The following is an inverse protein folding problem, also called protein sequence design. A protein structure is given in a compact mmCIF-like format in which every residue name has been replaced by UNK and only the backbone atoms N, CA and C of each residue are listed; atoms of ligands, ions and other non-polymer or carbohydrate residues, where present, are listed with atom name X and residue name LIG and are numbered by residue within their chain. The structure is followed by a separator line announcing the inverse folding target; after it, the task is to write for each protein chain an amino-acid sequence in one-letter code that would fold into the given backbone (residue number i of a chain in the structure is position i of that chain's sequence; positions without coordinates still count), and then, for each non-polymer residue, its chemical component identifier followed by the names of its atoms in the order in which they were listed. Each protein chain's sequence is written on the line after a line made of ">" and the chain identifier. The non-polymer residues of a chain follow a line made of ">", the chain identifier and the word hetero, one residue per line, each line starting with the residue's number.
data_IF_707532736826
#
_entry.id   IF_707532736826
#
_cell.length_a   1.000
_cell.length_b   1.000
_cell.length_c   1.000
_cell.angle_alpha   90.00
_cell.angle_beta   90.00
_cell.angle_gamma   90.00
#
_symmetry.space_group_name_H-M   'P 1'
#
loop_
_entity.id
_entity.type
_entity.pdbx_description
1 polymer ?
#
# COMPACT_ATOMS: atom_id res chain seq x y z
N UNK A 1 11.74 -12.85 0.78
CA UNK A 1 12.22 -11.69 1.08
C UNK A 1 11.42 -11.89 2.66
N UNK A 2 12.25 -11.82 3.54
CA UNK A 2 11.75 -11.78 4.67
C UNK A 2 10.92 -10.30 5.09
N UNK A 3 9.51 -10.91 5.96
CA UNK A 3 8.98 -9.85 6.35
C UNK A 3 9.25 -8.34 6.48
N UNK A 4 10.13 -8.46 7.49
CA UNK A 4 10.76 -6.52 7.78
C UNK A 4 11.62 -6.23 6.19
N UNK A 5 12.03 -6.60 5.78
CA UNK A 5 12.75 -6.15 4.26
C UNK A 5 11.41 -5.70 3.08
N UNK A 6 10.37 -6.67 3.26
CA UNK A 6 9.49 -6.09 2.50
C UNK A 6 8.73 -4.78 2.77
N UNK A 7 8.57 -4.88 4.38
CA UNK A 7 8.03 -3.27 4.71
C UNK A 7 8.90 -2.52 5.06
N UNK A 8 10.24 -2.43 4.73
CA UNK A 8 10.76 -1.51 4.92
C UNK A 8 11.11 -0.96 2.93
N UNK A 9 11.08 -1.86 2.47
CA UNK A 9 11.21 -1.43 1.08
C UNK A 9 10.07 -0.81 0.87
N UNK A 10 8.51 -1.11 0.99
CA UNK A 10 7.24 -0.05 1.05
C UNK A 10 7.52 1.12 1.33
N UNK A 11 8.03 0.88 2.95
CA UNK A 11 7.90 2.23 3.88
C UNK A 11 9.09 3.51 2.84
N UNK A 12 10.06 2.79 2.34
CA UNK A 12 10.86 3.32 1.24
C UNK A 12 10.36 4.25 0.31
N UNK A 13 9.24 3.58 -0.72
CA UNK A 13 8.36 3.64 -2.02
C UNK A 13 7.12 5.33 -1.13
N UNK A 14 6.90 4.88 0.24
CA UNK A 14 6.08 6.13 0.54
C UNK A 14 6.96 7.28 1.09
N UNK A 15 8.16 6.87 1.91
CA UNK A 15 8.57 7.99 2.05
C UNK A 15 9.21 9.06 0.72
N UNK A 16 9.60 8.33 -0.45
CA UNK A 16 9.68 8.62 -1.19
C UNK A 16 8.77 9.68 -2.07
N UNK A 17 7.60 8.61 -2.14
CA UNK A 17 6.59 9.73 -2.76
C UNK A 17 6.21 11.16 -2.03
N UNK A 18 6.56 11.45 -0.80
CA UNK A 18 6.09 11.83 0.21
C UNK A 18 7.36 13.26 -0.14
N UNK A 19 8.05 13.06 -0.33
CA UNK A 19 9.29 14.08 -0.98
C UNK A 19 9.36 14.16 -2.26
N UNK A 20 8.09 13.60 -3.41
CA UNK A 20 8.33 13.71 -4.83
C UNK A 20 10.05 13.28 -5.23
N UNK A 21 10.20 12.27 -4.99
CA UNK A 21 11.87 11.48 -4.86
C UNK A 21 11.09 10.88 -5.77
N UNK A 22 11.19 11.24 -7.78
CA UNK A 22 11.03 9.90 -8.38
C UNK A 22 11.68 8.67 -8.56
N UNK A 23 13.08 9.23 -8.41
CA UNK A 23 14.14 8.55 -8.39
C UNK A 23 14.37 7.20 -7.40
N UNK A 24 14.18 7.56 -6.17
CA UNK A 24 14.10 6.32 -5.20
C UNK A 24 12.63 5.74 -5.06
N UNK A 25 11.50 6.41 -5.65
CA UNK A 25 10.36 5.36 -6.09
C UNK A 25 10.60 4.22 -7.31
N UNK A 26 11.10 4.67 -8.57
CA UNK A 26 11.19 3.91 -9.04
C UNK A 26 12.23 3.14 -8.85
N UNK A 27 13.63 3.21 -8.39
CA UNK A 27 14.30 2.19 -8.13
C UNK A 27 13.94 1.23 -6.74
N UNK A 28 13.30 1.56 -5.82
CA UNK A 28 12.47 0.68 -4.73
C UNK A 28 11.19 0.22 -5.57
N UNK A 29 10.77 0.69 -6.10
CA UNK A 29 9.54 -0.49 -7.13
C UNK A 29 9.99 -1.68 -8.07
N UNK A 30 11.30 -1.03 -8.56
CA UNK A 30 11.86 -2.16 -8.97
C UNK A 30 12.66 -3.24 -8.40
N UNK A 31 13.35 -2.92 -6.93
CA UNK A 31 13.51 -4.22 -6.03
C UNK A 31 12.20 -4.92 -5.58
N UNK A 32 11.40 -3.72 -5.49
CA UNK A 32 9.80 -4.72 -4.73
C UNK A 32 9.12 -5.86 -5.54
N UNK A 33 9.28 -5.66 -7.00
CA UNK A 33 9.04 -6.38 -8.20
C UNK A 33 10.31 -7.44 -8.61
N UNK A 34 11.29 -7.75 -8.05
CA UNK A 34 12.22 -8.31 -8.15
C UNK A 34 12.73 -8.25 -9.87
N UNK A 35 12.81 -6.84 -9.68
CA UNK A 35 14.00 -6.54 -11.39
C UNK A 35 12.91 -6.78 -12.53
N UNK A 36 12.07 -7.43 -12.24
CA UNK A 36 10.87 -7.64 -13.39
C UNK A 36 10.44 -6.10 -14.17
N UNK A 37 10.74 -5.20 -14.94
CA UNK A 37 10.34 -4.01 -15.56
C UNK A 37 9.41 -4.07 -15.57
N UNK A 38 8.78 -4.99 -16.64
CA UNK A 38 7.06 -4.61 -17.22
C UNK A 38 6.49 -4.87 -15.47
N UNK A 39 6.31 -5.56 -14.39
CA UNK A 39 5.89 -5.50 -13.09
C UNK A 39 6.21 -4.04 -12.75
N UNK A 40 7.36 -3.49 -12.84
CA UNK A 40 7.03 -2.13 -12.36
C UNK A 40 6.47 -1.24 -13.16
N UNK A 41 6.93 -1.39 -14.09
CA UNK A 41 6.01 0.02 -14.99
C UNK A 41 4.09 -0.46 -15.09
N UNK A 42 3.73 -1.65 -14.62
CA UNK A 42 2.73 -2.18 -14.03
C UNK A 42 2.05 -1.58 -12.73
N UNK A 43 2.98 -1.83 -11.71
CA UNK A 43 2.71 -1.36 -10.60
C UNK A 43 2.48 0.28 -11.06
N UNK A 44 3.69 1.31 -11.49
CA UNK A 44 3.40 2.16 -11.60
C UNK A 44 2.28 3.51 -12.34
N UNK A 45 2.16 2.12 -13.05
CA UNK A 45 0.74 2.54 -13.67
C UNK A 45 -0.64 2.74 -13.18
N UNK A 46 -0.95 1.61 -11.93
CA UNK A 46 -1.71 1.40 -11.05
C UNK A 46 -1.77 2.54 -10.43
N UNK A 47 -0.83 2.93 -9.61
CA UNK A 47 -0.23 4.49 -9.04
C UNK A 47 -0.63 5.55 -9.46
N UNK A 48 -1.04 5.65 -10.74
CA UNK A 48 -0.78 6.47 -11.03
C UNK A 48 -2.68 6.88 -11.82
N UNK A 49 -3.23 5.59 -12.02
CA UNK A 49 -4.81 5.83 -12.36
C UNK A 49 -5.60 5.64 -10.65
N UNK A 50 -4.53 5.41 -9.42
CA UNK A 50 -5.67 5.58 -8.36
C UNK A 50 -5.30 6.85 -8.08
N UNK A 51 -4.14 7.46 -8.04
CA UNK A 51 -3.87 9.52 -7.91
C UNK A 51 -4.65 9.87 -8.84
N UNK A 52 -5.31 9.45 -9.87
CA UNK A 52 -6.24 10.33 -10.74
C UNK A 52 -7.86 10.32 -10.03
N UNK A 53 -8.40 8.88 -10.09
CA UNK A 53 -9.14 8.89 -9.26
C UNK A 53 -9.58 9.37 -8.16
N UNK A 54 -8.69 9.88 -7.18
CA UNK A 54 -8.77 10.66 -5.73
C UNK A 54 -8.70 12.17 -6.46
N UNK A 55 -8.25 12.58 -7.48
CA UNK A 55 -8.28 13.92 -7.47
C UNK A 55 -9.68 14.00 -8.07
N UNK A 56 -10.58 13.16 -8.69
CA UNK A 56 -11.57 13.17 -9.52
C UNK A 56 -12.78 13.46 -8.81
N UNK A 57 -12.41 12.94 -7.74
CA UNK A 57 -13.72 12.46 -6.21
C UNK A 57 -14.53 11.77 -6.51
N UNK A 58 -13.94 10.46 -7.15
CA UNK A 58 -14.75 9.56 -7.38
C UNK A 58 -15.09 9.18 -5.70
N UNK A 59 -16.23 8.10 -5.36
CA UNK A 59 -16.52 7.74 -4.10
C UNK A 59 -15.37 6.45 -4.07
N UNK A 60 -14.84 6.59 -2.77
CA UNK A 60 -14.18 5.09 -2.27
C UNK A 60 -14.16 3.67 -2.79
N UNK A 61 -13.87 3.72 -4.13
CA UNK A 61 -13.76 2.27 -4.12
C UNK A 61 -12.70 1.02 -3.65
N UNK A 62 -12.51 -0.27 -3.76
CA UNK A 62 -11.51 -0.70 -3.46
C UNK A 62 -10.07 -0.31 -3.14
N UNK A 63 -9.57 0.14 -4.75
CA UNK A 63 -8.73 0.48 -4.91
C UNK A 63 -8.09 1.63 -3.87
N UNK A 64 -8.94 2.44 -3.88
CA UNK A 64 -8.92 3.83 -3.03
C UNK A 64 -8.75 3.76 -1.54
N UNK A 65 -9.83 2.40 -0.91
CA UNK A 65 -9.52 2.07 0.17
C UNK A 65 -8.34 1.04 0.76
N UNK A 66 -7.66 0.39 0.06
CA UNK A 66 -6.38 -0.14 -0.11
C UNK A 66 -5.02 0.58 0.04
N UNK A 67 -5.58 1.40 -1.13
CA UNK A 67 -3.85 2.14 -1.17
C UNK A 67 -3.53 3.15 -0.14
N UNK A 68 -5.19 3.39 0.61
CA UNK A 68 -4.63 4.37 1.42
C UNK A 68 -4.46 3.20 2.88
N UNK A 69 -5.03 2.50 2.67
CA UNK A 69 -4.31 1.38 4.24
C UNK A 69 -2.78 0.88 3.57
N UNK A 70 -2.71 0.87 2.76
CA UNK A 70 -0.84 0.93 2.24
C UNK A 70 -0.22 2.35 3.05
N UNK A 71 -0.73 3.36 2.33
CA UNK A 71 0.10 4.60 2.95
C UNK A 71 0.04 4.82 3.74
N UNK A 72 -0.93 4.50 5.00
CA UNK A 72 -0.70 4.63 5.97
C UNK A 72 0.24 3.57 7.17
N UNK A 73 0.29 2.96 6.39
CA UNK A 73 1.26 1.78 6.56
C UNK A 73 0.46 0.38 7.60
N UNK A 74 -0.97 0.42 7.22
CA UNK A 74 -1.79 -1.11 7.78
C UNK A 74 -1.72 -2.37 6.39
N UNK A 75 -1.15 -1.88 5.49
CA UNK A 75 -0.83 -3.22 4.11
C UNK A 75 0.87 -2.65 3.48
N UNK A 76 1.08 -3.64 3.18
CA UNK A 76 1.94 -3.80 2.44
C UNK A 76 1.71 -4.24 1.13
N UNK A 77 2.57 -4.14 0.02
CA UNK A 77 2.25 -4.37 -1.56
C UNK A 77 3.70 -5.69 -1.40
N UNK A 78 2.99 -6.80 -1.73
CA UNK A 78 4.36 -8.22 -1.66
C UNK A 78 4.88 -7.87 -3.03
N UNK A 79 3.98 -7.92 -4.14
CA UNK A 79 4.39 -8.09 -5.64
C UNK A 79 3.15 -7.46 -6.42
N UNK A 80 3.15 -8.11 -7.89
CA UNK A 80 2.06 -7.96 -8.61
C UNK A 80 1.38 -9.55 -9.34
N UNK A 81 0.19 -10.14 -9.25
CA UNK A 81 -0.68 -10.95 -9.85
C UNK A 81 -0.16 -10.74 -11.40
N UNK A 82 -0.63 -12.00 -11.97
CA UNK A 82 -0.53 -12.61 -13.96
C UNK A 82 -1.34 -11.35 -14.59
N UNK A 83 -2.34 -10.51 -13.50
CA UNK A 83 -2.86 -9.37 -14.39
C UNK A 83 -2.49 -7.73 -14.27
N UNK A 84 -1.61 -8.55 -13.80
CA UNK A 84 -0.94 -6.44 -13.16
C UNK A 84 -1.73 -6.39 -11.61
N UNK A 85 -1.87 -6.88 -10.89
CA UNK A 85 -2.76 -6.14 -10.00
C UNK A 85 -1.91 -6.57 -8.88
N UNK A 86 -1.75 -5.01 -7.80
CA UNK A 86 -0.92 -5.31 -6.40
C UNK A 86 -1.73 -6.16 -5.65
N UNK A 87 -0.80 -7.40 -5.11
CA UNK A 87 -0.84 -8.26 -3.89
C UNK A 87 -0.77 -7.22 -2.57
N UNK A 88 -1.60 -7.28 -2.29
CA UNK A 88 -1.45 -6.43 -0.77
C UNK A 88 -1.41 -7.86 0.51
N UNK A 89 -0.61 -7.08 1.49
CA UNK A 89 -0.31 -8.15 2.81
C UNK A 89 -0.41 -7.21 4.08
N UNK A 90 -1.24 -7.63 5.18
CA UNK A 90 -1.13 -6.85 6.23
C UNK A 90 0.39 -6.85 6.71
N UNK A 91 0.73 -5.54 7.33
CA UNK A 91 1.71 -5.59 8.13
C UNK A 91 1.59 -6.14 9.41
N UNK A 92 2.62 -6.12 10.41
CA UNK A 92 2.28 -6.26 12.21
C UNK A 92 1.31 -5.60 12.14
N UNK A 93 1.52 -4.14 12.19
CA UNK A 93 0.17 -3.01 12.82
C UNK A 93 -1.09 -3.26 12.05
N UNK A 94 -1.27 -3.82 11.08
CA UNK A 94 -2.81 -3.98 10.44
C UNK A 94 -2.75 -5.31 11.04
N UNK A 95 -2.35 -6.35 11.04
CA UNK A 95 -2.70 -7.41 11.71
C UNK A 95 -3.19 -7.30 13.27
N UNK A 96 -2.59 -6.70 13.88
CA UNK A 96 -2.86 -6.15 15.54
C UNK A 96 -4.39 -5.89 15.45
N UNK A 97 -4.76 -4.66 14.77
CA UNK A 97 -5.94 -4.05 14.08
C UNK A 97 -7.20 -5.10 13.91
N UNK A 98 -6.95 -6.27 13.21
CA UNK A 98 -7.28 -7.61 13.24
C UNK A 98 -7.83 -8.35 14.14
N UNK A 99 -6.82 -8.25 15.47
CA UNK A 99 -6.76 -9.14 16.43
C UNK A 99 -7.67 -7.81 17.31
N UNK A 100 -7.92 -6.89 17.47
CA UNK A 100 -8.63 -6.42 18.41
C UNK A 100 -9.78 -5.48 18.22
N UNK A 101 -10.32 -5.18 16.70
CA UNK A 101 -11.10 -4.46 16.18
C UNK A 101 -12.43 -5.98 16.15
N UNK A 102 -13.74 -5.42 16.70
CA UNK A 102 -14.69 -6.37 16.13
C UNK A 102 -14.98 -6.18 14.68
N UNK A 103 -14.99 -7.34 13.89
CA UNK A 103 -15.18 -7.21 12.85
C UNK A 103 -15.93 -6.31 11.67
N UNK A 104 -17.25 -5.84 12.60
CA UNK A 104 -18.01 -4.68 11.91
C UNK A 104 -17.89 -3.58 11.64
N UNK A 105 -16.11 -3.20 12.55
CA UNK A 105 -15.29 -1.75 12.47
C UNK A 105 -14.06 -1.96 11.84
N UNK A 106 -14.06 -3.37 11.72
CA UNK A 106 -12.36 -3.64 10.87
C UNK A 106 -11.85 -2.89 9.56
N UNK A 107 -12.52 -2.97 8.29
CA UNK A 107 -12.44 -2.01 7.30
C UNK A 107 -11.80 -0.79 7.36
N UNK A 108 -12.99 0.54 9.07
CA UNK A 108 -12.69 1.62 8.97
C UNK A 108 -11.56 1.49 10.23
N UNK A 109 -11.57 0.81 11.10
CA UNK A 109 -10.24 0.41 11.78
C UNK A 109 -8.77 0.49 10.75
N UNK A 110 -8.98 -0.29 10.21
CA UNK A 110 -7.85 -0.49 8.99
C UNK A 110 -7.97 0.90 8.02
N UNK A 111 -8.10 1.50 7.45
CA UNK A 111 -8.68 2.93 6.85
C UNK A 111 -7.84 3.94 7.24
N UNK A 112 -8.47 4.34 8.91
CA UNK A 112 -8.75 5.51 9.43
C UNK A 112 -7.45 5.62 11.07
N UNK A 113 -6.99 4.11 11.27
CA UNK A 113 -6.31 4.03 12.18
C UNK A 113 -6.85 4.63 13.81
N UNK A 114 -7.93 4.46 13.23
CA UNK A 114 -9.03 5.40 14.57
C UNK A 114 -9.09 4.90 15.97
N UNK A 115 -9.11 3.42 16.14
CA UNK A 115 -9.30 2.42 17.21
C UNK A 115 -7.76 2.38 18.09
N UNK A 116 -7.01 2.43 17.26
CA UNK A 116 -5.64 2.47 18.26
C UNK A 116 -4.97 3.07 19.03
N UNK A 117 -4.92 3.87 18.80
CA UNK A 117 -4.40 5.53 19.19
C UNK A 117 -5.40 6.25 20.42
N UNK A 118 -6.76 5.82 20.94
CA UNK A 118 -7.35 6.19 21.65
C UNK A 118 -7.53 5.33 23.21
N UNK A 119 -6.59 4.97 23.53
CA UNK A 119 -6.21 4.36 24.77
C UNK A 119 -4.59 4.75 25.59
#
# INVERSE_FOLDING_TARGET
>A
MYIHQLSLTNQRIRNALQQYDSNTVAQTVLLLVHGDQKKADQLATWFRNVAEKCKEGVDINADIAIMRMWQIGNADIKDLDEEGSPIFVLTYSGSQIVKQVPKEKLFQALLFDSEVKSA
#
